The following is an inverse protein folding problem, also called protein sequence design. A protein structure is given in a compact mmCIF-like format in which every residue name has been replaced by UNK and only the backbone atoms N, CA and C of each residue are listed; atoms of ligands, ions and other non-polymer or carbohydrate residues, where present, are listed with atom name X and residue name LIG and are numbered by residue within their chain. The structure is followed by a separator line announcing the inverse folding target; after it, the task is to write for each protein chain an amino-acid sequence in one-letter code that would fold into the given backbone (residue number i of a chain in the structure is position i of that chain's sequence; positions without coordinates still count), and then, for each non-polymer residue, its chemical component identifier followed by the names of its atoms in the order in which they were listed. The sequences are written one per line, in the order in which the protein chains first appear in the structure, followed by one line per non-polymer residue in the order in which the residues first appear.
data_IF_037695991704
#
_entry.id   IF_037695991704
#
_cell.length_a   1.000
_cell.length_b   1.000
_cell.length_c   1.000
_cell.angle_alpha   90.00
_cell.angle_beta   90.00
_cell.angle_gamma   90.00
#
_symmetry.space_group_name_H-M   'P 1'
#
loop_
_entity.id
_entity.type
_entity.pdbx_description
1 polymer ?
#
# COMPACT_ATOMS: atom_id res chain seq x y z
N UNK A 1 22.81 33.03 36.18
CA UNK A 1 21.71 33.24 36.15
C UNK A 1 21.16 33.47 34.26
N UNK A 2 22.47 32.69 33.54
CA UNK A 2 22.32 32.57 31.68
C UNK A 2 22.86 31.42 31.04
N UNK A 3 22.94 30.53 31.76
CA UNK A 3 23.02 29.06 31.36
C UNK A 3 21.50 28.18 31.24
N UNK A 4 20.41 28.60 31.83
CA UNK A 4 19.20 27.40 31.75
C UNK A 4 18.48 28.14 30.32
N UNK A 5 18.85 29.29 30.06
CA UNK A 5 18.12 29.76 28.58
C UNK A 5 17.94 29.10 27.54
N UNK A 6 19.04 29.16 27.09
CA UNK A 6 19.69 28.29 26.40
C UNK A 6 19.12 27.20 25.51
N UNK A 7 18.70 26.28 26.34
CA UNK A 7 18.68 24.73 26.56
C UNK A 7 17.34 24.74 26.03
N UNK A 8 16.29 25.98 26.40
CA UNK A 8 14.91 25.87 26.19
C UNK A 8 14.31 26.01 24.64
N UNK A 9 15.37 27.33 23.81
CA UNK A 9 15.16 27.51 22.99
C UNK A 9 15.88 26.23 21.77
N UNK A 10 16.26 25.49 22.23
CA UNK A 10 16.51 24.43 21.39
C UNK A 10 15.98 23.07 21.36
N UNK A 11 15.19 23.10 22.43
CA UNK A 11 13.87 22.21 22.73
C UNK A 11 12.51 22.70 21.92
N UNK A 12 13.08 23.65 21.24
CA UNK A 12 11.42 24.56 21.07
C UNK A 12 11.53 24.17 19.75
N UNK A 13 12.56 24.31 18.68
CA UNK A 13 13.37 23.92 17.31
C UNK A 13 13.24 22.60 17.02
N UNK A 14 13.00 21.46 18.06
CA UNK A 14 12.80 19.74 17.76
C UNK A 14 11.48 19.93 17.37
N UNK A 15 10.47 20.67 18.27
CA UNK A 15 9.10 20.28 18.24
C UNK A 15 8.72 20.97 16.57
N UNK A 16 8.91 21.56 16.05
CA UNK A 16 9.00 22.30 14.90
C UNK A 16 8.38 21.20 13.88
N UNK A 17 9.44 19.98 13.53
CA UNK A 17 9.51 18.46 12.57
C UNK A 17 8.69 18.03 12.67
N UNK A 18 7.74 17.59 13.52
CA UNK A 18 6.60 16.84 13.76
C UNK A 18 5.28 16.79 13.12
N UNK A 19 5.49 18.14 12.24
CA UNK A 19 4.31 18.53 11.24
C UNK A 19 4.44 18.10 9.82
N UNK A 20 4.67 16.72 9.36
CA UNK A 20 4.81 16.54 8.09
C UNK A 20 3.07 16.72 7.79
N UNK A 21 3.15 17.80 6.75
CA UNK A 21 1.72 17.99 6.40
C UNK A 21 1.78 17.34 4.77
N UNK A 22 1.43 15.63 4.96
CA UNK A 22 1.51 15.01 4.10
C UNK A 22 0.65 15.57 3.11
N UNK A 23 0.65 16.05 1.28
CA UNK A 23 0.07 16.88 0.81
C UNK A 23 -1.02 15.46 0.34
N UNK A 24 -2.34 15.51 0.33
CA UNK A 24 -3.09 14.67 -1.24
C UNK A 24 -2.96 15.49 -2.54
N UNK A 25 -2.96 14.30 -3.50
CA UNK A 25 -2.71 14.59 -4.83
C UNK A 25 -4.25 13.70 -5.36
N UNK A 26 -4.16 14.68 -6.09
CA UNK A 26 -5.75 13.97 -7.35
C UNK A 26 -5.03 13.79 -8.66
N UNK A 27 -5.44 12.26 -9.36
CA UNK A 27 -5.14 12.09 -10.62
C UNK A 27 -7.16 11.55 -11.44
N UNK A 28 -6.75 11.25 -12.54
CA UNK A 28 -7.73 11.52 -13.47
C UNK A 28 -7.37 9.78 -14.12
N UNK A 29 -7.67 8.43 -14.33
CA UNK A 29 -7.21 7.53 -14.69
C UNK A 29 -8.69 7.20 -15.63
N UNK A 30 -8.50 6.80 -17.06
CA UNK A 30 -9.41 6.26 -17.93
C UNK A 30 -9.37 4.59 -17.30
N UNK A 31 -11.02 4.87 -17.56
CA UNK A 31 -10.71 2.87 -17.41
C UNK A 31 -11.26 1.88 -18.32
N UNK A 32 -10.85 2.85 -19.59
CA UNK A 32 -11.14 1.65 -21.09
C UNK A 32 -9.17 1.36 -21.22
N UNK A 33 -8.57 2.45 -21.29
CA UNK A 33 -7.18 2.48 -21.54
C UNK A 33 -6.20 1.14 -20.74
N UNK A 34 -6.36 0.39 -19.82
CA UNK A 34 -5.44 -0.15 -19.60
C UNK A 34 -6.59 -1.57 -19.64
N UNK A 35 -6.02 -2.81 -20.17
CA UNK A 35 -5.94 -4.26 -19.89
C UNK A 35 -6.53 -4.76 -19.14
N UNK A 36 -7.87 -5.07 -18.72
CA UNK A 36 -8.41 -5.38 -17.58
C UNK A 36 -7.13 -6.34 -16.35
N UNK A 37 -6.56 -7.04 -17.18
CA UNK A 37 -5.35 -7.46 -16.71
C UNK A 37 -4.22 -7.10 -16.22
N UNK A 38 -4.05 -5.88 -16.11
CA UNK A 38 -2.91 -5.06 -16.08
C UNK A 38 -3.36 -3.45 -15.32
N UNK A 39 -5.02 -3.39 -14.63
CA UNK A 39 -5.50 -2.42 -14.54
C UNK A 39 -4.50 -1.81 -13.17
N UNK A 40 -4.51 -2.92 -12.18
CA UNK A 40 -3.50 -2.53 -10.86
C UNK A 40 -2.21 -1.85 -11.63
N UNK A 41 -1.14 -2.29 -11.89
CA UNK A 41 -0.15 -2.02 -12.27
C UNK A 41 0.30 -0.54 -13.38
N UNK A 42 -1.22 -0.64 -13.87
CA UNK A 42 -1.80 0.76 -14.61
C UNK A 42 -1.77 2.45 -13.94
N UNK A 43 -2.55 1.53 -12.78
CA UNK A 43 -3.27 2.59 -11.65
C UNK A 43 -1.82 2.96 -10.62
N UNK A 44 -0.88 1.71 -10.28
CA UNK A 44 0.10 2.22 -10.04
C UNK A 44 0.92 3.22 -10.20
N UNK A 45 1.25 3.10 -11.74
CA UNK A 45 2.14 3.78 -12.59
C UNK A 45 1.72 5.29 -12.72
N UNK A 46 1.05 5.10 -13.60
CA UNK A 46 -0.20 6.36 -14.38
C UNK A 46 -0.79 6.87 -13.57
N UNK A 47 -1.22 6.20 -12.10
CA UNK A 47 -2.48 6.89 -11.49
C UNK A 47 -1.40 7.64 -10.41
N UNK A 48 -0.81 6.86 -9.47
CA UNK A 48 0.16 6.53 -8.32
C UNK A 48 1.46 7.47 -8.30
N UNK A 49 2.03 7.61 -9.43
CA UNK A 49 3.51 7.36 -10.49
C UNK A 49 4.63 6.58 -9.26
N UNK A 50 3.85 5.22 -8.95
CA UNK A 50 4.75 4.21 -8.54
C UNK A 50 5.91 3.48 -9.13
N UNK A 51 7.08 3.78 -9.31
CA UNK A 51 8.19 3.05 -10.01
C UNK A 51 7.58 1.39 -10.55
N UNK A 52 8.00 1.16 -11.62
CA UNK A 52 7.61 0.07 -11.80
C UNK A 52 8.59 -0.91 -11.56
N UNK A 53 8.58 -2.09 -10.59
CA UNK A 53 9.26 -2.97 -10.26
C UNK A 53 10.51 -3.54 -11.19
N UNK A 54 9.73 -4.24 -12.48
CA UNK A 54 10.71 -4.42 -13.29
C UNK A 54 11.95 -4.10 -13.36
N UNK A 55 11.73 -2.35 -13.82
CA UNK A 55 12.56 -1.46 -14.31
C UNK A 55 13.10 -0.35 -12.87
N UNK A 56 13.18 -1.19 -11.61
CA UNK A 56 13.72 -0.94 -10.30
C UNK A 56 15.26 -0.68 -10.58
N UNK A 57 15.64 0.61 -10.16
CA UNK A 57 17.49 1.10 -10.10
C UNK A 57 17.60 0.91 -8.93
N UNK A 58 17.06 0.02 -8.07
CA UNK A 58 17.62 -0.35 -6.62
C UNK A 58 17.57 -1.69 -6.45
N UNK A 59 18.82 -2.45 -5.99
CA UNK A 59 19.22 -3.83 -5.52
C UNK A 59 18.43 -4.78 -5.67
N UNK A 60 17.80 -3.83 -4.53
CA UNK A 60 15.85 -5.05 -3.60
C UNK A 60 14.78 -3.73 -3.26
N UNK A 61 13.87 -3.87 -4.26
CA UNK A 61 12.64 -3.49 -4.45
C UNK A 61 11.62 -4.61 -3.96
N UNK A 62 10.46 -3.98 -2.93
CA UNK A 62 9.47 -5.24 -2.58
C UNK A 62 8.31 -3.67 -2.49
N UNK A 63 7.47 -4.19 -3.17
CA UNK A 63 5.80 -3.97 -3.46
C UNK A 63 4.71 -4.81 -2.74
N UNK A 64 4.09 -4.32 -1.22
CA UNK A 64 3.47 -5.10 -0.35
C UNK A 64 1.98 -4.25 -0.85
N UNK A 65 1.12 -4.71 -1.39
CA UNK A 65 -0.38 -4.09 -1.85
C UNK A 65 -1.76 -4.57 -1.25
N UNK A 66 -2.18 -3.91 0.07
CA UNK A 66 -3.53 -3.83 0.11
C UNK A 66 -3.81 -3.49 -0.02
N UNK A 67 -5.83 -3.72 0.43
CA UNK A 67 -6.27 -3.12 -0.48
C UNK A 67 -6.24 -1.17 0.19
N UNK A 68 -6.97 -0.71 -0.96
CA UNK A 68 -6.53 0.92 -0.85
C UNK A 68 -5.21 1.21 -0.21
N UNK A 69 -3.90 0.75 -0.03
CA UNK A 69 -2.62 0.76 0.25
C UNK A 69 -1.54 0.02 -0.17
N UNK A 70 -0.42 1.39 -0.46
CA UNK A 70 0.95 0.15 -1.46
C UNK A 70 1.59 0.44 -0.51
N UNK A 71 2.68 -0.31 -0.18
CA UNK A 71 3.61 -0.20 0.18
C UNK A 71 5.12 -0.42 -0.97
N UNK A 72 5.92 0.83 -0.57
CA UNK A 72 7.14 0.39 -1.31
C UNK A 72 8.24 0.34 -0.49
N UNK A 73 8.92 -1.08 -0.41
CA UNK A 73 10.34 -0.68 0.50
C UNK A 73 11.63 -1.20 -0.53
N UNK A 74 12.76 -0.42 -0.75
CA UNK A 74 13.71 -0.51 -1.07
C UNK A 74 15.30 0.04 -0.50
N UNK A 75 16.24 -0.62 -1.35
CA UNK A 75 17.77 -0.64 -0.97
C UNK A 75 18.59 -0.63 -2.29
N UNK A 76 19.42 0.31 -1.79
CA UNK A 76 20.39 0.66 -3.32
C UNK A 76 21.45 -0.37 -3.19
N UNK A 77 21.70 -1.01 -2.10
CA UNK A 77 22.99 -2.13 -1.21
C UNK A 77 22.40 -3.06 -0.66
N UNK A 78 21.35 -2.77 -0.61
CA UNK A 78 20.91 -4.62 -0.28
C UNK A 78 20.63 -4.59 1.35
N UNK A 79 21.14 -3.42 2.07
CA UNK A 79 21.48 -3.78 4.09
C UNK A 79 20.29 -2.45 4.08
N UNK A 80 20.16 -1.40 3.76
CA UNK A 80 19.71 0.04 4.30
C UNK A 80 18.60 0.13 3.37
N UNK A 81 17.26 -0.34 4.39
CA UNK A 81 15.98 0.27 3.38
C UNK A 81 15.38 1.11 3.74
N UNK A 82 14.81 1.84 2.56
CA UNK A 82 13.63 2.85 2.82
C UNK A 82 12.63 2.24 2.10
N UNK A 83 11.32 3.10 2.84
CA UNK A 83 10.41 2.70 2.59
C UNK A 83 9.14 3.91 2.02
N UNK A 84 7.84 3.78 1.36
CA UNK A 84 7.27 4.49 0.72
C UNK A 84 5.61 4.03 1.50
N UNK A 85 4.29 4.11 1.89
CA UNK A 85 3.19 4.33 2.44
C UNK A 85 2.74 4.90 1.12
N UNK A 86 1.67 4.49 -0.11
CA UNK A 86 0.93 4.67 -0.52
C UNK A 86 -0.46 4.88 -0.40
N UNK A 87 -1.84 5.49 0.36
CA UNK A 87 -2.96 5.56 0.39
C UNK A 87 -3.33 6.03 -0.77
N UNK A 88 -4.69 5.38 -0.90
CA UNK A 88 -5.36 5.89 -2.53
C UNK A 88 -7.19 5.58 -2.03
N UNK A 89 -7.48 6.87 -3.14
CA UNK A 89 -9.36 6.05 -3.07
C UNK A 89 -9.46 6.74 -3.95
N UNK A 90 -10.95 5.74 -4.36
CA UNK A 90 -11.67 6.60 -5.79
C UNK A 90 -12.93 7.36 -5.08
N UNK A 91 -13.31 8.17 -6.04
CA UNK A 91 -14.09 9.40 -6.05
C UNK A 91 -14.87 8.32 -6.50
N UNK A 92 -16.51 8.23 -6.17
CA UNK A 92 -17.73 7.45 -6.61
C UNK A 92 -18.03 8.95 -7.40
N UNK A 93 -18.57 8.65 -8.50
CA UNK A 93 -19.37 9.70 -9.17
C UNK A 93 -20.44 8.83 -9.59
N UNK A 94 -21.35 9.35 -8.95
CA UNK A 94 -22.94 9.23 -9.83
C UNK A 94 -23.42 9.48 -11.04
N UNK A 95 -23.21 8.67 -11.95
CA UNK A 95 -23.25 9.04 -13.42
C UNK A 95 -24.80 8.72 -13.89
N UNK A 96 -26.01 9.85 -13.43
CA UNK A 96 -27.35 9.41 -13.84
C UNK A 96 -27.24 9.20 -15.37
N UNK A 97 -28.48 8.39 -16.05
CA UNK A 97 -28.65 8.03 -17.32
C UNK A 97 -28.17 8.39 -18.37
N UNK A 98 -28.37 10.19 -18.32
CA UNK A 98 -27.74 10.92 -19.54
C UNK A 98 -26.29 11.60 -19.33
N UNK A 99 -25.11 10.40 -18.27
CA UNK A 99 -24.00 11.35 -18.55
C UNK A 99 -23.50 10.97 -19.89
N UNK A 100 -22.93 11.99 -20.56
CA UNK A 100 -21.99 11.67 -21.87
C UNK A 100 -20.66 11.19 -21.58
N UNK A 101 -20.24 11.20 -20.39
CA UNK A 101 -18.61 10.89 -19.79
C UNK A 101 -18.35 9.85 -18.84
N UNK A 102 -19.08 8.54 -19.34
CA UNK A 102 -18.74 7.76 -18.06
C UNK A 102 -17.14 6.93 -17.50
N UNK A 103 -16.16 7.81 -18.06
CA UNK A 103 -14.89 7.16 -18.47
C UNK A 103 -13.63 7.23 -17.72
N UNK A 104 -13.76 8.24 -16.58
CA UNK A 104 -12.95 8.58 -15.68
C UNK A 104 -12.97 8.17 -14.49
N UNK A 105 -12.27 7.64 -13.84
CA UNK A 105 -12.18 7.77 -12.46
C UNK A 105 -11.17 8.13 -11.75
N UNK A 106 -12.07 9.38 -10.94
CA UNK A 106 -11.05 10.40 -10.12
C UNK A 106 -10.50 9.43 -8.93
N UNK A 107 -9.11 9.78 -8.39
CA UNK A 107 -8.27 8.89 -7.58
C UNK A 107 -7.71 10.51 -6.64
N UNK A 108 -7.80 9.70 -5.51
CA UNK A 108 -7.09 10.94 -4.53
C UNK A 108 -6.30 10.12 -3.98
N UNK A 109 -5.20 10.23 -3.42
CA UNK A 109 -3.91 9.48 -3.04
C UNK A 109 -3.00 10.46 -1.91
N UNK A 110 -2.07 9.67 -1.31
CA UNK A 110 -1.01 10.66 -0.39
C UNK A 110 0.00 9.27 -0.87
N UNK A 111 1.39 10.02 -0.85
CA UNK A 111 2.84 9.21 -0.08
C UNK A 111 3.12 9.50 1.42
N UNK A 112 3.80 8.43 2.07
CA UNK A 112 4.32 9.31 3.21
C UNK A 112 5.57 8.28 3.53
N UNK A 113 6.05 8.78 3.86
CA UNK A 113 7.37 8.31 4.13
C UNK A 113 7.88 7.36 5.25
N UNK A 114 8.24 5.89 5.21
CA UNK A 114 8.06 5.36 6.23
C UNK A 114 9.21 5.66 7.53
N UNK A 115 9.14 5.27 8.76
CA UNK A 115 10.38 5.75 9.74
C UNK A 115 11.23 4.45 9.22
N UNK A 116 12.92 4.25 9.39
CA UNK A 116 13.52 3.57 8.59
C UNK A 116 13.90 2.21 9.48
N UNK A 117 13.52 2.17 10.95
CA UNK A 117 13.05 1.18 11.79
C UNK A 117 12.16 0.14 11.90
N UNK A 118 11.05 0.62 11.07
CA UNK A 118 9.82 0.09 11.24
C UNK A 118 10.12 -0.56 9.67
N UNK A 119 10.30 -0.01 8.54
CA UNK A 119 10.95 -0.45 7.17
C UNK A 119 12.26 -1.92 7.35
N UNK A 120 12.75 -1.38 7.80
CA UNK A 120 13.97 -2.64 8.58
C UNK A 120 13.57 -3.55 9.21
N UNK A 121 12.42 -3.47 10.23
CA UNK A 121 11.58 -4.82 11.06
C UNK A 121 10.82 -5.40 9.59
N UNK A 122 10.01 -4.88 8.72
CA UNK A 122 9.61 -5.76 7.92
C UNK A 122 10.07 -6.21 6.91
N UNK A 123 11.34 -5.55 6.45
CA UNK A 123 12.10 -6.62 5.51
C UNK A 123 12.56 -7.64 6.41
N UNK A 124 13.37 -7.54 7.73
CA UNK A 124 13.97 -8.23 8.41
C UNK A 124 12.97 -10.01 8.71
N UNK A 125 11.69 -9.29 8.71
CA UNK A 125 10.24 -10.48 8.98
C UNK A 125 10.44 -11.14 7.62
N UNK A 126 10.37 -10.35 6.51
CA UNK A 126 10.03 -11.01 5.15
C UNK A 126 10.99 -11.64 4.54
N UNK A 127 12.14 -11.62 5.18
CA UNK A 127 13.73 -12.44 4.68
C UNK A 127 13.73 -13.62 5.57
N UNK A 128 13.57 -13.34 7.19
CA UNK A 128 13.16 -14.32 7.82
C UNK A 128 12.18 -15.87 7.64
N UNK A 129 11.23 -15.09 7.13
CA UNK A 129 10.24 -16.44 6.87
C UNK A 129 10.08 -17.00 5.52
N UNK A 130 11.21 -16.24 4.84
CA UNK A 130 11.49 -16.33 3.01
C UNK A 130 9.89 -16.14 2.35
N UNK A 131 9.22 -15.03 2.82
CA UNK A 131 7.77 -15.04 1.81
C UNK A 131 8.31 -15.03 0.64
N UNK A 132 9.11 -14.13 0.24
CA UNK A 132 9.50 -14.27 -1.44
C UNK A 132 9.94 -15.55 -2.36
N UNK A 133 10.01 -16.92 -1.31
CA UNK A 133 9.98 -18.07 -2.10
C UNK A 133 9.28 -18.89 -1.87
N UNK A 134 7.54 -18.79 -1.62
CA UNK A 134 6.49 -19.34 -1.11
C UNK A 134 5.58 -19.07 -2.12
N UNK A 135 5.55 -20.47 -2.70
CA UNK A 135 4.71 -20.82 -4.38
C UNK A 135 3.15 -19.72 -3.53
N UNK A 136 2.62 -19.80 -5.21
CA UNK A 136 1.38 -19.20 -5.31
C UNK A 136 0.31 -20.03 -5.96
N UNK A 137 -1.21 -20.19 -5.98
CA UNK A 137 -2.25 -20.11 -6.58
C UNK A 137 -2.33 -22.23 -6.51
N UNK A 138 -1.83 -22.01 -7.38
CA UNK A 138 -2.21 -24.35 -7.64
C UNK A 138 -0.42 -24.81 -7.25
N UNK A 139 0.11 -23.78 -7.32
CA UNK A 139 1.46 -24.32 -6.20
C UNK A 139 1.51 -24.57 -5.01
N UNK A 140 0.74 -23.82 -4.51
CA UNK A 140 0.64 -24.65 -3.03
C UNK A 140 -0.55 -25.63 -2.61
N UNK A 141 0.41 -27.05 -2.61
CA UNK A 141 -0.83 -27.81 -2.38
C UNK A 141 -2.54 -27.53 -1.28
N UNK A 142 -3.53 -27.90 -1.65
CA UNK A 142 -4.57 -27.91 -1.33
C UNK A 142 -5.38 -26.31 -1.29
N UNK A 143 -4.55 -25.52 -1.78
CA UNK A 143 -5.16 -24.07 -2.22
C UNK A 143 -5.96 -24.13 -3.00
N UNK A 144 -7.48 -23.80 -2.49
CA UNK A 144 -8.49 -23.27 -3.28
C UNK A 144 -8.84 -21.47 -3.73
N UNK A 145 -8.98 -21.56 -5.15
CA UNK A 145 -9.08 -20.29 -5.62
C UNK A 145 -10.12 -19.42 -4.92
N UNK A 146 -10.11 -18.22 -3.94
CA UNK A 146 -11.21 -17.75 -3.72
C UNK A 146 -12.10 -17.45 -3.77
N UNK A 147 -13.31 -17.13 -3.18
CA UNK A 147 -15.06 -16.38 -3.45
C UNK A 147 -14.46 -15.13 -4.09
N UNK A 148 -15.31 -14.40 -4.34
CA UNK A 148 -15.65 -13.02 -5.33
C UNK A 148 -16.06 -12.41 -3.88
N UNK A 149 -14.89 -11.21 -3.79
CA UNK A 149 -15.58 -10.42 -2.58
C UNK A 149 -14.28 -10.55 -1.17
N UNK A 150 -13.10 -11.15 -1.20
CA UNK A 150 -12.81 -11.82 0.00
C UNK A 150 -11.34 -10.65 -0.03
N UNK A 151 -10.59 -10.83 1.14
CA UNK A 151 -9.30 -10.20 0.91
C UNK A 151 -7.95 -10.17 0.20
N UNK A 152 -7.24 -10.18 0.26
CA UNK A 152 -6.29 -10.18 -1.00
C UNK A 152 -4.79 -9.25 -0.36
N UNK A 153 -3.50 -10.27 -0.76
CA UNK A 153 -2.44 -9.33 -0.84
C UNK A 153 -1.48 -9.87 -1.12
N UNK A 154 -0.78 -9.29 -2.47
CA UNK A 154 0.02 -8.88 -3.19
C UNK A 154 1.20 -8.67 -2.95
N UNK A 155 2.64 -9.46 -3.19
CA UNK A 155 3.60 -8.98 -3.28
C UNK A 155 4.13 -9.04 -4.66
N UNK A 156 5.30 -8.04 -4.80
CA UNK A 156 5.66 -8.38 -5.99
C UNK A 156 7.39 -7.55 -5.52
N UNK A 157 8.23 -8.47 -6.18
CA UNK A 157 9.82 -8.28 -5.64
C UNK A 157 10.40 -8.31 -7.05
N UNK A 158 11.59 -6.92 -6.78
CA UNK A 158 12.99 -7.12 -7.68
C UNK A 158 13.99 -7.63 -6.44
N UNK A 159 14.99 -8.42 -6.95
CA UNK A 159 15.76 -8.76 -5.83
C UNK A 159 16.89 -9.16 -6.97
N UNK A 160 18.17 -8.49 -7.00
CA UNK A 160 19.41 -9.24 -7.96
C UNK A 160 18.63 -8.84 -9.13
N UNK A 161 18.06 -8.09 -9.73
CA UNK A 161 17.48 -8.01 -11.21
C UNK A 161 16.89 -9.18 -11.87
N UNK A 162 16.30 -9.88 -10.88
CA UNK A 162 14.90 -10.96 -11.12
C UNK A 162 13.58 -10.19 -10.32
N UNK A 163 12.61 -10.40 -11.03
CA UNK A 163 10.95 -9.66 -11.29
C UNK A 163 10.52 -11.29 -10.79
N UNK A 164 9.66 -11.18 -9.51
CA UNK A 164 8.53 -12.19 -9.16
C UNK A 164 7.48 -11.41 -8.57
N UNK A 165 6.38 -11.97 -8.97
CA UNK A 165 4.83 -11.69 -8.15
C UNK A 165 4.40 -12.94 -7.59
N UNK A 166 3.93 -12.18 -6.12
CA UNK A 166 3.43 -13.34 -5.36
C UNK A 166 1.56 -12.75 -5.25
N UNK A 167 0.27 -13.78 -5.11
CA UNK A 167 -0.81 -13.13 -5.07
C UNK A 167 -1.38 -14.69 -4.61
N UNK A 168 -2.02 -14.43 -3.40
CA UNK A 168 -3.08 -14.50 -2.15
C UNK A 168 -4.12 -14.44 -1.97
N UNK A 169 -4.98 -15.23 -2.53
CA UNK A 169 -6.35 -14.50 -2.71
C UNK A 169 -7.18 -15.28 -1.54
N UNK A 170 -8.09 -14.72 -0.56
CA UNK A 170 -8.80 -15.12 0.26
C UNK A 170 -8.01 -15.76 1.76
N UNK A 171 -6.75 -15.53 1.87
CA UNK A 171 -5.97 -16.41 3.21
C UNK A 171 -6.21 -17.01 3.91
N UNK A 172 -7.12 -15.88 4.76
CA UNK A 172 -7.97 -16.34 5.98
C UNK A 172 -9.07 -17.90 5.88
N UNK A 173 -10.05 -17.61 4.40
CA UNK A 173 -10.73 -18.89 3.89
C UNK A 173 -9.94 -20.11 3.11
N UNK A 174 -8.91 -20.43 3.68
CA UNK A 174 -7.64 -21.77 3.41
C UNK A 174 -8.24 -22.47 4.37
N UNK A 175 -7.45 -23.92 4.33
CA UNK A 175 -7.41 -24.58 5.36
C UNK A 175 -6.17 -24.49 6.51
N UNK A 176 -6.30 -24.73 7.70
CA UNK A 176 -5.21 -24.00 8.71
C UNK A 176 -4.51 -25.21 8.68
N UNK A 177 -4.14 -26.45 7.99
CA UNK A 177 -3.15 -27.34 7.88
C UNK A 177 -2.34 -27.08 6.49
N UNK A 178 -2.58 -26.15 5.88
CA UNK A 178 -1.72 -25.02 4.78
C UNK A 178 -0.50 -24.63 5.46
N UNK A 179 0.49 -25.46 5.19
CA UNK A 179 1.46 -24.72 5.96
C UNK A 179 2.36 -23.36 5.78
N UNK A 180 1.57 -22.95 4.25
CA UNK A 180 2.28 -21.56 4.02
C UNK A 180 0.99 -20.48 4.61
N UNK A 181 -0.32 -20.66 4.80
CA UNK A 181 -1.31 -20.15 4.91
C UNK A 181 -0.68 -19.14 6.23
N UNK A 182 -0.44 -19.95 7.30
CA UNK A 182 0.08 -19.26 8.75
C UNK A 182 1.13 -18.28 8.01
N UNK A 183 2.42 -18.27 7.78
CA UNK A 183 3.25 -17.42 7.29
C UNK A 183 2.11 -15.95 6.58
N UNK A 184 1.76 -16.36 5.81
CA UNK A 184 0.95 -15.57 4.59
C UNK A 184 0.19 -14.36 5.37
N UNK A 185 -0.56 -15.28 6.31
CA UNK A 185 -1.19 -14.48 7.27
C UNK A 185 -0.72 -13.73 8.61
N UNK A 186 0.14 -14.21 9.30
CA UNK A 186 1.41 -13.38 10.27
C UNK A 186 2.03 -12.08 9.79
N UNK A 187 2.38 -12.72 8.55
CA UNK A 187 3.15 -11.68 7.58
C UNK A 187 2.38 -10.01 7.46
N UNK A 188 1.11 -10.73 7.27
CA UNK A 188 0.28 -9.47 6.85
C UNK A 188 -0.26 -8.69 8.01
N UNK A 189 -0.86 -9.53 8.87
CA UNK A 189 -0.79 -9.09 10.47
C UNK A 189 0.47 -8.12 10.92
N UNK A 190 1.65 -8.49 10.92
CA UNK A 190 2.69 -7.93 11.43
C UNK A 190 2.87 -6.63 10.69
N UNK A 191 2.95 -6.97 9.19
CA UNK A 191 2.68 -5.31 8.82
C UNK A 191 2.09 -4.66 8.85
N UNK A 192 0.51 -5.03 9.10
CA UNK A 192 -0.29 -3.67 9.11
C UNK A 192 -0.54 -2.99 11.06
N UNK A 193 0.01 -3.86 11.39
CA UNK A 193 0.61 -3.50 12.60
C UNK A 193 1.63 -2.76 13.13
N UNK A 194 2.43 -3.14 12.61
CA UNK A 194 3.65 -2.30 12.64
C UNK A 194 3.89 -1.20 12.04
N UNK A 195 3.34 -0.97 10.45
CA UNK A 195 3.02 0.37 10.15
C UNK A 195 1.53 1.46 10.45
N UNK A 196 0.95 0.59 11.76
CA UNK A 196 -0.26 0.84 11.93
C UNK A 196 -1.43 1.95 10.80
N UNK A 197 -1.26 1.02 9.63
CA UNK A 197 -2.02 1.05 8.66
C UNK A 197 -3.57 1.65 8.82
N UNK A 198 -4.36 1.38 9.20
CA UNK A 198 -5.70 1.71 9.91
C UNK A 198 -5.70 3.43 10.23
N UNK A 199 -4.35 3.59 10.77
CA UNK A 199 -4.03 4.56 11.78
C UNK A 199 -4.08 5.60 10.47
N UNK A 200 -2.80 5.65 9.52
CA UNK A 200 -2.40 6.25 8.54
C UNK A 200 -3.73 6.41 7.41
N UNK A 201 -4.59 5.20 7.21
CA UNK A 201 -5.70 5.76 5.94
C UNK A 201 -6.55 6.67 6.82
N UNK A 202 -7.18 6.61 7.97
CA UNK A 202 -8.07 6.85 8.86
C UNK A 202 -7.75 8.60 8.71
N UNK A 203 -6.53 9.03 9.08
CA UNK A 203 -5.73 10.17 8.92
C UNK A 203 -5.76 10.86 7.47
N UNK A 204 -5.10 9.30 6.23
CA UNK A 204 -5.71 10.34 4.86
C UNK A 204 -7.26 10.49 4.54
N UNK A 205 -7.94 9.91 4.97
CA UNK A 205 -9.54 9.73 4.95
C UNK A 205 -9.93 11.37 5.47
N UNK A 206 -9.72 11.52 6.34
CA UNK A 206 -10.14 13.14 7.28
C UNK A 206 -9.52 14.44 6.24
N UNK A 207 -8.31 14.15 5.59
CA UNK A 207 -8.02 15.00 5.01
C UNK A 207 -8.70 15.00 2.98
N UNK A 208 -9.38 14.49 3.26
CA UNK A 208 -10.66 14.26 1.98
C UNK A 208 -11.27 15.32 1.42
N UNK A 209 -11.57 15.86 0.41
CA UNK A 209 -12.69 16.76 -0.18
C UNK A 209 -13.90 16.10 0.59
N UNK A 210 -14.35 17.53 1.34
CA UNK A 210 -15.80 17.48 1.70
C UNK A 210 -16.97 17.41 0.77
N UNK A 211 -18.11 16.60 0.63
CA UNK A 211 -19.53 16.65 -0.11
C UNK A 211 -19.14 15.67 -0.97
N UNK A 212 -18.60 15.19 -1.13
CA UNK A 212 -17.68 13.81 -2.08
C UNK A 212 -18.00 12.54 -1.05
N UNK A 213 -18.62 11.82 -2.61
CA UNK A 213 -18.54 10.17 -2.60
C UNK A 213 -17.79 9.65 -3.02
N UNK A 214 -16.91 8.46 -1.75
CA UNK A 214 -16.25 7.90 -2.07
C UNK A 214 -16.28 6.06 -2.02
N UNK A 215 -15.52 5.40 -3.18
CA UNK A 215 -16.03 4.33 -2.71
C UNK A 215 -14.67 3.53 -1.86
N UNK A 216 -14.92 2.95 -0.47
CA UNK A 216 -14.48 2.37 0.51
C UNK A 216 -14.31 0.32 0.37
N UNK A 217 -13.31 0.43 0.51
CA UNK A 217 -13.04 -1.24 0.43
C UNK A 217 -12.55 -1.61 2.73
N UNK A 218 -13.33 -2.58 3.18
CA UNK A 218 -13.60 -3.66 2.26
C UNK A 218 -15.23 -3.75 2.17
N UNK A 219 -16.36 -3.55 2.21
CA UNK A 219 -17.57 -3.46 2.02
C UNK A 219 -18.29 -3.02 1.12
N UNK A 220 -17.28 -2.38 0.31
CA UNK A 220 -18.01 -1.97 -1.89
C UNK A 220 -18.56 -0.57 -0.66
N UNK A 221 -18.85 -0.23 0.59
CA UNK A 221 -19.61 0.64 0.83
C UNK A 221 -18.85 1.88 0.15
N UNK A 222 -20.31 3.46 0.11
CA UNK A 222 -19.89 4.24 0.14
C UNK A 222 -20.16 5.47 0.97
N UNK A 223 -19.05 6.36 0.85
CA UNK A 223 -19.36 7.04 2.20
C UNK A 223 -19.22 8.37 1.44
N UNK A 224 -19.70 9.57 2.07
CA UNK A 224 -19.66 10.88 2.04
C UNK A 224 -18.87 11.45 2.91
N UNK A 225 -17.81 12.45 2.93
CA UNK A 225 -17.17 13.27 3.55
C UNK A 225 -17.90 14.37 3.89
N UNK A 226 -18.23 14.59 5.39
CA UNK A 226 -19.00 15.92 5.86
C UNK A 226 -17.77 16.90 6.20
#
# INVERSE_FOLDING_TARGET
MKRTTLIFILFLSFLGLLGQTTKIYRTKVPYRNAPIKNYSTYLNHKGFKLRPLQSSIYQTHIRISFDLQTIDLYSKNGVIFEGILTNYIREYIYLGENSKDPRKSTYYYEKISLAPEKVQSIVQMLYTTQQFTIPTGKLIPDWTPGAIHCDAIFFEYYINKKYHKQYYSCPKSQNDTIIYKKIILENKAFIQKELDLDSFYTSFKNKLPKGKAFYGKPDYSYFITR
#
